data_IF_118287910724
#
_entry.id   IF_118287910724
#
_cell.length_a   1.000
_cell.length_b   1.000
_cell.length_c   1.000
_cell.angle_alpha   90.00
_cell.angle_beta   90.00
_cell.angle_gamma   90.00
#
_symmetry.space_group_name_H-M   'P 1'
#
loop_
_entity.id
_entity.type
_entity.pdbx_description
1 polymer ?
#
# COMPACT_ATOMS: atom_id res chain seq x y z
N UNK A 1 22.88 -1.41 -11.92
CA UNK A 1 23.92 -2.32 -11.78
C UNK A 1 23.76 -3.55 -12.59
N UNK A 2 25.49 -3.82 -13.33
CA UNK A 2 25.24 -4.77 -14.05
C UNK A 2 26.32 -5.73 -13.36
N UNK A 3 26.71 -7.00 -13.88
CA UNK A 3 27.32 -7.74 -13.86
C UNK A 3 28.08 -8.04 -14.76
N UNK A 4 29.31 -7.95 -15.02
CA UNK A 4 29.91 -8.62 -15.88
C UNK A 4 30.09 -10.21 -15.72
N UNK A 5 30.16 -10.24 -17.26
CA UNK A 5 29.89 -12.22 -17.13
C UNK A 5 31.16 -12.75 -16.96
N UNK A 6 32.22 -11.97 -17.32
CA UNK A 6 33.54 -12.29 -17.28
C UNK A 6 34.52 -11.86 -15.90
N UNK A 7 34.41 -11.27 -15.48
CA UNK A 7 35.10 -10.95 -14.07
C UNK A 7 34.51 -10.93 -13.30
N UNK A 8 33.33 -11.28 -13.22
CA UNK A 8 31.73 -10.71 -11.89
C UNK A 8 32.21 -9.88 -11.25
N UNK A 9 32.66 -8.52 -12.07
CA UNK A 9 32.47 -7.64 -11.71
C UNK A 9 31.05 -7.00 -11.44
N UNK A 10 30.71 -6.19 -10.00
CA UNK A 10 29.67 -5.56 -10.42
C UNK A 10 29.82 -4.09 -10.62
N UNK A 11 29.29 -3.42 -11.58
CA UNK A 11 28.82 -2.07 -11.86
C UNK A 11 28.38 -1.40 -11.61
N UNK A 12 28.18 0.05 -10.64
CA UNK A 12 27.17 0.59 -10.49
C UNK A 12 27.26 2.01 -11.15
N UNK A 13 26.61 1.78 -11.51
CA UNK A 13 25.97 3.87 -12.60
C UNK A 13 25.05 4.37 -11.63
N UNK A 14 25.19 5.54 -11.56
CA UNK A 14 23.48 6.91 -10.89
C UNK A 14 22.87 6.27 -12.11
N UNK A 15 21.38 6.18 -11.29
CA UNK A 15 19.88 6.07 -12.10
C UNK A 15 19.96 7.94 -12.59
N UNK A 16 19.30 7.78 -13.11
CA UNK A 16 18.42 9.16 -13.59
C UNK A 16 17.02 8.83 -12.25
N UNK A 17 17.26 9.15 -11.05
CA UNK A 17 15.46 8.70 -10.38
C UNK A 17 15.96 10.20 -9.12
N UNK A 18 15.13 10.67 -8.51
CA UNK A 18 14.61 11.78 -7.50
C UNK A 18 15.59 11.67 -6.37
N UNK A 19 16.49 12.11 -6.00
CA UNK A 19 17.64 11.89 -4.84
C UNK A 19 16.39 12.35 -3.33
N UNK A 20 16.69 11.35 -2.40
CA UNK A 20 15.59 11.28 -1.42
C UNK A 20 16.49 11.54 0.06
N UNK A 21 16.03 12.22 0.75
CA UNK A 21 16.66 12.35 2.51
C UNK A 21 15.74 11.57 3.09
N UNK A 22 16.01 10.87 3.93
CA UNK A 22 15.54 9.95 4.90
C UNK A 22 15.78 10.78 6.38
N UNK A 23 15.56 11.42 7.07
CA UNK A 23 15.30 11.91 8.46
C UNK A 23 14.18 11.44 9.69
N UNK A 24 13.25 10.04 9.17
CA UNK A 24 12.57 9.66 10.31
C UNK A 24 13.01 9.90 11.43
N UNK A 25 14.32 8.96 11.75
CA UNK A 25 14.87 9.31 12.98
C UNK A 25 14.61 10.43 13.70
N UNK A 26 15.49 11.41 13.24
CA UNK A 26 15.34 12.88 13.80
C UNK A 26 13.86 13.21 14.24
N UNK A 27 12.67 12.89 13.12
CA UNK A 27 11.45 13.21 13.36
C UNK A 27 10.84 12.81 14.37
N UNK A 28 11.45 11.47 14.35
CA UNK A 28 10.47 10.41 15.88
C UNK A 28 11.24 11.23 17.42
N UNK A 29 12.04 11.87 17.25
CA UNK A 29 12.82 12.67 18.76
C UNK A 29 12.31 13.85 18.49
N UNK A 30 11.69 14.32 17.85
CA UNK A 30 10.98 16.27 17.68
C UNK A 30 12.05 17.05 17.65
N UNK A 31 13.04 16.27 16.72
CA UNK A 31 14.08 17.47 16.51
C UNK A 31 13.34 18.79 15.79
N UNK A 32 13.93 20.02 16.44
CA UNK A 32 13.31 20.81 15.78
C UNK A 32 14.11 21.77 14.63
N UNK A 33 15.43 21.37 14.08
CA UNK A 33 15.63 21.74 12.98
C UNK A 33 15.38 20.88 11.52
N UNK A 34 14.66 19.84 11.59
CA UNK A 34 14.46 18.57 10.59
C UNK A 34 13.18 19.68 9.73
N UNK A 35 12.34 20.19 10.03
CA UNK A 35 11.61 21.23 9.38
C UNK A 35 12.50 22.00 7.97
N UNK A 36 12.92 22.84 8.64
CA UNK A 36 14.38 23.55 8.11
C UNK A 36 15.04 23.01 7.25
N UNK A 37 15.49 21.85 7.52
CA UNK A 37 16.35 20.84 7.01
C UNK A 37 15.56 20.33 5.57
N UNK A 38 14.44 19.84 5.73
CA UNK A 38 13.96 19.00 4.76
C UNK A 38 13.39 20.35 3.70
N UNK A 39 12.65 21.75 4.08
CA UNK A 39 12.57 22.22 2.97
C UNK A 39 14.42 22.91 2.08
N UNK A 40 15.38 22.98 2.82
CA UNK A 40 16.46 23.35 1.94
C UNK A 40 16.83 22.06 1.35
N UNK A 41 16.79 20.68 1.73
CA UNK A 41 17.04 19.65 0.61
C UNK A 41 16.03 19.45 -0.51
N UNK A 42 14.84 19.80 -0.17
CA UNK A 42 13.64 20.21 -1.38
C UNK A 42 14.27 21.39 -2.60
N UNK A 43 14.66 22.35 -1.54
CA UNK A 43 14.73 23.54 -3.00
C UNK A 43 16.56 22.88 -3.48
N UNK A 44 17.23 22.54 -2.53
CA UNK A 44 18.80 21.71 -3.22
C UNK A 44 18.50 20.92 -4.17
N UNK A 45 17.73 20.08 -3.96
CA UNK A 45 17.28 19.31 -5.10
C UNK A 45 16.14 19.39 -6.89
N UNK A 46 14.89 20.28 -5.95
CA UNK A 46 14.66 21.05 -7.20
C UNK A 46 15.60 22.23 -7.87
N UNK A 47 16.77 22.76 -7.71
CA UNK A 47 18.00 23.01 -8.23
C UNK A 47 18.99 22.51 -8.77
N UNK A 48 19.29 21.23 -8.51
CA UNK A 48 19.89 20.75 -9.26
C UNK A 48 20.26 20.40 -10.72
N UNK A 49 21.16 20.63 -11.20
CA UNK A 49 21.51 21.02 -12.88
C UNK A 49 21.33 19.48 -13.35
N UNK A 50 22.45 18.81 -12.30
CA UNK A 50 23.27 17.77 -12.77
C UNK A 50 22.60 16.33 -11.94
N UNK A 51 22.03 14.69 -12.25
CA UNK A 51 21.61 13.68 -11.83
C UNK A 51 22.60 13.87 -10.29
N UNK A 52 22.10 13.25 -9.75
CA UNK A 52 22.65 12.92 -8.24
C UNK A 52 23.75 11.58 -8.16
N UNK A 53 24.92 11.86 -7.44
CA UNK A 53 26.39 10.98 -8.08
C UNK A 53 26.95 10.55 -6.80
N UNK A 54 26.82 9.32 -6.29
CA UNK A 54 28.15 9.29 -4.70
C UNK A 54 29.45 9.94 -5.34
N UNK A 55 29.65 9.76 -6.32
CA UNK A 55 31.26 10.05 -7.37
C UNK A 55 31.51 11.55 -7.34
N UNK A 56 30.33 12.07 -7.18
CA UNK A 56 30.67 13.45 -7.00
C UNK A 56 30.16 14.64 -6.13
N UNK A 57 30.92 14.79 -5.33
CA UNK A 57 30.77 15.54 -3.88
C UNK A 57 30.10 16.88 -4.10
N UNK A 58 29.82 17.62 -5.51
CA UNK A 58 28.82 18.64 -5.46
C UNK A 58 27.09 18.44 -5.84
N UNK A 59 26.92 17.33 -5.81
CA UNK A 59 26.23 16.82 -5.76
C UNK A 59 25.25 16.37 -4.23
N UNK A 60 25.63 16.60 -3.54
CA UNK A 60 25.72 16.07 -2.05
C UNK A 60 26.02 16.92 -1.17
N UNK A 61 27.57 17.48 -0.99
CA UNK A 61 28.20 17.66 -0.18
C UNK A 61 27.39 19.31 0.71
N UNK A 62 26.63 20.42 -0.20
CA UNK A 62 25.95 21.25 0.62
C UNK A 62 24.81 21.14 1.26
N UNK A 63 24.49 19.70 0.83
CA UNK A 63 23.21 19.20 1.74
C UNK A 63 23.61 18.95 3.40
N UNK A 64 24.51 17.98 2.83
CA UNK A 64 25.15 17.63 4.22
C UNK A 64 25.88 18.39 5.15
N UNK A 65 26.03 19.66 4.76
CA UNK A 65 26.48 20.47 5.49
C UNK A 65 25.61 21.42 6.05
N UNK A 66 24.54 20.92 5.21
CA UNK A 66 23.22 22.38 5.49
C UNK A 66 22.46 21.27 6.55
N UNK A 67 22.78 19.78 6.69
CA UNK A 67 22.08 18.66 8.15
C UNK A 67 22.87 18.84 8.91
N UNK A 68 24.54 19.30 8.95
CA UNK A 68 25.14 19.62 10.15
C UNK A 68 24.48 20.61 10.88
N UNK A 69 24.12 21.72 10.30
CA UNK A 69 23.53 22.88 11.14
C UNK A 69 22.44 23.04 11.61
N UNK A 70 21.93 22.19 11.10
CA UNK A 70 20.23 22.20 11.22
C UNK A 70 19.87 21.19 12.64
N UNK A 71 20.21 20.11 11.86
CA UNK A 71 20.06 18.83 12.89
C UNK A 71 20.62 19.08 14.19
N UNK A 72 21.63 19.63 14.32
CA UNK A 72 22.51 19.52 15.62
C UNK A 72 23.60 20.96 15.82
N UNK A 73 23.13 21.86 16.97
CA UNK A 73 24.22 23.16 17.06
C UNK A 73 25.88 23.09 17.25
N UNK A 74 26.25 21.77 17.22
CA UNK A 74 27.59 21.19 17.54
C UNK A 74 28.21 20.76 16.45
N UNK A 75 27.23 20.24 15.84
CA UNK A 75 27.36 19.32 14.69
C UNK A 75 28.88 19.11 14.11
N UNK A 76 29.52 18.14 13.60
CA UNK A 76 30.52 18.20 12.66
C UNK A 76 30.64 17.47 11.28
N UNK A 77 30.70 18.26 10.37
CA UNK A 77 31.18 17.40 8.91
C UNK A 77 32.57 17.06 9.12
N UNK A 78 32.48 15.28 9.46
CA UNK A 78 33.62 14.92 9.37
C UNK A 78 34.28 14.59 8.35
N UNK A 79 34.36 15.05 6.83
CA UNK A 79 35.50 15.75 6.13
C UNK A 79 36.21 16.69 6.45
N UNK A 80 35.95 17.50 7.03
CA UNK A 80 36.87 18.88 7.56
C UNK A 80 37.93 17.98 8.36
N UNK A 81 37.72 16.74 9.46
CA UNK A 81 38.51 16.31 10.72
C UNK A 81 38.91 15.33 10.24
N UNK A 82 38.99 14.60 9.06
CA UNK A 82 39.98 13.73 8.54
C UNK A 82 40.57 13.94 7.35
N UNK A 83 41.38 13.30 7.03
CA UNK A 83 41.96 13.69 5.67
C UNK A 83 41.31 12.72 4.68
N UNK A 84 41.12 13.70 3.45
CA UNK A 84 40.24 13.21 1.94
C UNK A 84 40.27 11.89 1.78
N UNK A 85 41.05 11.16 2.10
CA UNK A 85 40.94 9.47 1.65
C UNK A 85 40.32 8.63 2.62
N UNK A 86 40.42 9.43 4.06
CA UNK A 86 39.17 8.71 5.05
C UNK A 86 38.16 8.16 4.77
N UNK A 87 37.75 6.97 4.89
CA UNK A 87 36.17 6.77 3.92
C UNK A 87 35.26 6.14 5.59
N UNK A 88 36.25 6.31 6.84
CA UNK A 88 35.92 5.54 8.41
C UNK A 88 35.41 6.19 8.86
N UNK A 89 34.14 5.06 9.23
CA UNK A 89 32.93 5.96 10.47
C UNK A 89 33.75 6.01 11.59
N UNK A 90 32.98 7.84 12.05
CA UNK A 90 33.04 8.13 13.29
C UNK A 90 32.09 7.33 14.15
N UNK A 91 33.56 7.39 15.39
CA UNK A 91 32.47 6.96 16.54
C UNK A 91 31.56 7.82 16.97
N UNK A 92 30.53 7.30 17.33
CA UNK A 92 29.14 7.54 17.92
C UNK A 92 29.63 8.79 19.51
N UNK A 93 29.43 9.59 19.62
CA UNK A 93 29.43 10.34 20.87
C UNK A 93 28.41 11.03 20.82
N UNK A 94 28.67 12.66 21.71
CA UNK A 94 26.89 13.59 21.80
C UNK A 94 27.10 14.08 21.30
N UNK A 95 27.87 14.22 20.05
CA UNK A 95 27.72 15.12 18.79
C UNK A 95 27.27 14.65 17.59
N UNK A 96 26.31 15.28 16.82
CA UNK A 96 25.82 14.77 15.33
C UNK A 96 27.37 14.68 14.26
N UNK A 97 27.75 13.61 13.50
CA UNK A 97 28.95 13.66 13.15
C UNK A 97 28.43 13.19 11.55
N UNK A 98 28.06 13.85 10.83
CA UNK A 98 27.71 14.25 9.26
C UNK A 98 29.38 13.15 8.29
N UNK A 99 28.95 12.62 7.20
CA UNK A 99 30.11 12.21 6.71
C UNK A 99 29.71 11.66 5.52
N UNK A 100 30.98 11.80 4.34
CA UNK A 100 30.73 11.88 2.36
C UNK A 100 30.89 10.78 2.29
N UNK A 101 30.51 9.43 3.44
CA UNK A 101 30.98 7.96 2.64
C UNK A 101 29.49 7.62 2.36
N UNK A 102 29.47 6.99 1.30
CA UNK A 102 28.17 6.17 0.97
C UNK A 102 28.44 4.65 1.07
N UNK A 103 27.02 3.88 1.37
CA UNK A 103 27.00 2.65 1.46
C UNK A 103 26.10 2.21 0.31
N UNK A 104 26.21 0.32 0.26
CA UNK A 104 25.09 0.12 -0.61
C UNK A 104 24.44 -0.20 0.34
N UNK A 105 22.81 -0.58 0.07
CA UNK A 105 21.91 -1.57 0.57
C UNK A 105 22.02 -2.96 -0.58
N UNK A 106 22.10 -3.81 -0.41
CA UNK A 106 21.81 -5.11 -1.01
C UNK A 106 20.70 -5.45 -0.07
N UNK A 107 19.30 -5.62 -0.52
CA UNK A 107 17.95 -6.31 -0.48
C UNK A 107 18.39 -8.04 -1.12
N UNK A 108 17.93 -9.21 -1.09
CA UNK A 108 17.74 -9.86 -1.57
C UNK A 108 16.53 -10.30 -1.75
N UNK A 109 16.44 -10.03 -3.43
CA UNK A 109 15.17 -10.34 -4.11
C UNK A 109 15.10 -12.48 -3.88
N UNK A 110 14.30 -12.82 -3.14
CA UNK A 110 14.02 -13.97 -3.20
C UNK A 110 12.98 -14.12 -4.08
N UNK A 111 13.45 -14.52 -5.31
CA UNK A 111 12.05 -14.93 -6.14
C UNK A 111 11.60 -16.57 -5.89
N UNK A 112 12.66 -16.98 -4.71
CA UNK A 112 12.27 -18.27 -4.59
C UNK A 112 11.27 -18.56 -2.88
N UNK A 113 10.69 -17.45 -2.30
CA UNK A 113 9.59 -17.16 -1.85
C UNK A 113 7.78 -16.99 -2.15
N UNK A 114 7.80 -16.48 -3.79
CA UNK A 114 6.57 -16.62 -4.32
C UNK A 114 6.70 -18.24 -4.60
N UNK A 115 7.81 -18.90 -5.61
CA UNK A 115 7.58 -20.23 -5.59
C UNK A 115 7.07 -21.12 -4.82
N UNK A 116 7.74 -21.65 -3.39
CA UNK A 116 7.79 -21.99 -2.54
C UNK A 116 6.36 -21.67 -1.86
N UNK A 117 5.70 -20.45 -1.57
CA UNK A 117 4.47 -20.07 -1.65
C UNK A 117 3.31 -20.50 -1.98
N UNK A 118 3.56 -20.97 -3.80
CA UNK A 118 2.88 -21.70 -5.00
C UNK A 118 3.15 -22.69 -4.77
N UNK A 119 4.44 -23.71 -4.32
CA UNK A 119 4.68 -25.24 -4.07
C UNK A 119 3.54 -25.88 -2.93
N UNK A 120 3.88 -24.63 -1.51
CA UNK A 120 2.38 -24.86 -0.78
C UNK A 120 0.99 -24.92 -0.77
N UNK A 121 0.68 -24.15 -1.29
CA UNK A 121 -0.51 -23.83 -1.98
C UNK A 121 -1.15 -25.21 -2.76
N UNK A 122 0.02 -25.78 -4.24
CA UNK A 122 -0.49 -26.88 -4.24
C UNK A 122 -0.65 -27.80 -3.57
N UNK A 123 0.31 -28.52 -2.74
CA UNK A 123 0.53 -28.84 -1.59
C UNK A 123 -0.65 -29.18 -0.79
N UNK A 124 -1.28 -28.07 -0.34
CA UNK A 124 -2.37 -27.58 0.12
C UNK A 124 -3.73 -28.26 -0.31
N UNK A 125 -3.57 -27.68 -1.98
CA UNK A 125 -4.69 -28.27 -2.36
C UNK A 125 -4.96 -29.71 -2.77
N UNK A 126 -3.40 -30.42 -2.54
CA UNK A 126 -3.84 -31.84 -3.37
C UNK A 126 -4.08 -32.30 -1.65
N UNK A 127 -3.74 -31.77 -1.03
CA UNK A 127 -4.44 -32.68 0.01
C UNK A 127 -5.78 -32.15 1.21
N UNK A 128 -6.05 -31.45 0.51
CA UNK A 128 -7.68 -30.81 0.88
C UNK A 128 -8.62 -32.12 0.54
N UNK A 129 -9.32 -32.13 1.58
CA UNK A 129 -10.44 -33.14 1.37
C UNK A 129 -11.94 -32.56 0.59
N UNK A 130 -11.45 -30.72 1.19
CA UNK A 130 -13.03 -30.09 0.64
C UNK A 130 -12.28 -28.71 0.48
N UNK A 131 -13.00 -28.10 -0.11
CA UNK A 131 -12.20 -26.68 -1.03
C UNK A 131 -13.00 -25.41 -0.10
N UNK A 132 -12.89 -24.42 0.35
CA UNK A 132 -14.02 -22.95 0.53
C UNK A 132 -15.02 -22.91 -0.34
N UNK A 133 -15.92 -22.52 0.05
CA UNK A 133 -17.13 -22.57 -1.16
C UNK A 133 -17.13 -21.46 -2.30
N UNK A 134 -16.08 -21.11 -1.72
CA UNK A 134 -16.10 -19.48 -3.13
C UNK A 134 -14.74 -20.07 -3.70
N UNK A 135 -13.78 -20.78 -3.48
CA UNK A 135 -12.79 -21.66 -4.11
C UNK A 135 -13.52 -22.72 -4.98
N UNK A 136 -14.10 -23.74 -4.18
CA UNK A 136 -14.90 -24.49 -5.12
C UNK A 136 -16.21 -23.80 -6.26
N UNK A 137 -16.55 -22.95 -6.16
CA UNK A 137 -17.68 -22.50 -7.27
C UNK A 137 -16.98 -22.10 -8.76
N UNK A 138 -15.51 -21.68 -8.20
CA UNK A 138 -14.29 -21.14 -9.49
C UNK A 138 -13.83 -21.87 -10.02
N UNK A 139 -13.81 -23.07 -9.64
CA UNK A 139 -13.43 -24.77 -10.17
C UNK A 139 -14.13 -25.72 -10.44
N UNK A 140 -15.81 -25.90 -9.57
CA UNK A 140 -16.72 -26.55 -10.40
C UNK A 140 -17.05 -26.01 -11.62
N UNK A 141 -18.18 -26.92 -12.44
CA UNK A 141 -18.69 -26.52 -13.42
C UNK A 141 -20.18 -25.57 -12.40
N UNK A 142 -20.95 -24.61 -13.54
CA UNK A 142 -21.60 -24.48 -12.69
C UNK A 142 -22.85 -25.16 -12.94
N UNK A 143 -23.58 -24.82 -12.42
CA UNK A 143 -25.60 -25.58 -12.12
C UNK A 143 -26.25 -25.24 -13.08
N UNK A 144 -26.73 -26.61 -13.78
CA UNK A 144 -27.33 -26.27 -15.13
C UNK A 144 -28.84 -25.80 -14.31
N UNK A 145 -29.58 -25.63 -13.16
CA UNK A 145 -30.52 -25.18 -12.97
C UNK A 145 -30.45 -23.83 -12.73
N UNK A 146 -31.95 -23.07 -12.66
CA UNK A 146 -31.68 -21.78 -12.43
C UNK A 146 -32.87 -21.18 -11.24
N UNK A 147 -32.69 -21.82 -10.04
CA UNK A 147 -33.56 -21.83 -8.89
C UNK A 147 -33.56 -20.60 -8.98
N UNK A 148 -35.26 -19.72 -8.10
CA UNK A 148 -35.45 -18.45 -8.03
C UNK A 148 -35.02 -18.52 -6.30
N UNK A 149 -33.98 -17.14 -6.65
CA UNK A 149 -33.37 -17.02 -5.05
C UNK A 149 -33.93 -16.03 -4.25
N UNK A 150 -34.24 -16.28 -3.01
CA UNK A 150 -35.05 -15.51 -1.95
C UNK A 150 -34.09 -14.70 -1.29
N UNK A 151 -33.89 -13.31 -1.57
CA UNK A 151 -33.22 -12.22 -1.19
C UNK A 151 -33.37 -11.53 0.02
N UNK A 152 -32.49 -11.58 1.14
CA UNK A 152 -32.52 -10.85 2.24
C UNK A 152 -33.10 -9.36 2.26
N UNK A 153 -34.21 -9.01 3.05
CA UNK A 153 -34.52 -7.80 3.23
C UNK A 153 -33.76 -6.89 4.07
N UNK A 154 -33.91 -5.70 3.30
CA UNK A 154 -32.95 -4.50 4.33
C UNK A 154 -33.85 -3.16 4.45
N UNK A 155 -33.76 -3.13 6.02
CA UNK A 155 -34.45 -1.56 6.66
C UNK A 155 -34.55 -0.70 5.43
N UNK A 156 -35.43 -0.03 4.86
CA UNK A 156 -35.33 2.07 4.43
C UNK A 156 -34.89 1.45 3.09
N UNK A 157 -34.66 0.21 2.46
CA UNK A 157 -35.20 0.18 0.75
C UNK A 157 -36.29 -0.11 0.83
N UNK A 158 -37.33 0.66 -0.51
CA UNK A 158 -38.31 0.87 -0.65
C UNK A 158 -38.90 -0.86 -1.43
N UNK A 159 -39.69 -1.31 -1.10
CA UNK A 159 -40.63 -2.45 -0.74
C UNK A 159 -41.07 -2.01 -2.11
N UNK A 160 -40.24 -1.77 -3.28
CA UNK A 160 -41.76 -1.45 -4.81
C UNK A 160 -41.46 -2.87 -5.63
N UNK A 161 -40.86 -4.46 -5.28
CA UNK A 161 -40.89 -5.60 -5.78
C UNK A 161 -41.70 -7.05 -5.23
N UNK A 162 -42.32 -5.93 -4.11
CA UNK A 162 -43.28 -7.56 -3.13
C UNK A 162 -44.50 -6.93 -3.15
N UNK A 163 -45.04 -6.23 -3.63
CA UNK A 163 -46.79 -6.50 -3.06
C UNK A 163 -47.12 -7.75 -3.81
N UNK A 164 -47.21 -8.26 -2.47
CA UNK A 164 -48.21 -9.99 -2.35
C UNK A 164 -47.20 -10.67 -2.14
N UNK A 165 -46.09 -11.06 -0.86
CA UNK A 165 -45.94 -12.11 0.21
C UNK A 165 -46.25 -12.03 1.61
N UNK A 166 -46.80 -12.70 2.36
CA UNK A 166 -46.63 -12.52 4.00
C UNK A 166 -45.31 -12.12 4.53
N UNK A 167 -45.10 -12.12 5.22
CA UNK A 167 -44.19 -11.42 6.38
C UNK A 167 -43.67 -12.48 6.60
N UNK A 168 -42.50 -13.18 6.03
CA UNK A 168 -41.38 -14.14 6.34
C UNK A 168 -40.84 -13.43 7.81
N UNK A 169 -40.78 -14.51 8.65
CA UNK A 169 -40.87 -13.76 10.09
C UNK A 169 -38.94 -13.51 9.97
N UNK A 170 -38.50 -13.02 9.45
CA UNK A 170 -37.02 -12.99 9.55
C UNK A 170 -37.16 -11.18 9.72
N UNK A 171 -36.52 -10.78 10.99
CA UNK A 171 -36.02 -9.05 11.14
C UNK A 171 -35.28 -9.16 10.31
N UNK A 172 -35.72 -7.77 9.61
CA UNK A 172 -35.06 -6.77 8.53
C UNK A 172 -33.66 -6.59 9.16
N UNK A 173 -32.56 -6.59 8.22
CA UNK A 173 -31.28 -6.32 8.55
C UNK A 173 -31.21 -4.34 8.16
N UNK A 174 -30.13 -4.09 9.17
CA UNK A 174 -29.68 -2.55 8.57
C UNK A 174 -28.55 -2.44 7.72
N UNK A 175 -29.04 -1.60 6.62
CA UNK A 175 -27.38 -1.47 5.92
C UNK A 175 -27.39 -0.38 6.16
N UNK A 176 -26.12 -0.48 5.81
CA UNK A 176 -24.40 0.61 6.27
C UNK A 176 -23.72 0.91 4.99
N UNK A 177 -24.76 2.13 4.46
CA UNK A 177 -23.82 2.99 3.69
C UNK A 177 -23.95 3.93 3.76
N UNK A 178 -22.76 4.67 3.43
CA UNK A 178 -22.21 6.15 3.71
C UNK A 178 -22.34 6.83 3.30
N UNK A 179 -22.51 6.48 1.51
CA UNK A 179 -23.02 7.32 0.47
C UNK A 179 -24.68 7.30 -0.17
N UNK A 180 -24.33 7.57 -1.08
CA UNK A 180 -26.05 7.67 -1.89
C UNK A 180 -26.03 6.06 -2.47
N UNK A 181 -27.12 5.55 -2.92
CA UNK A 181 -26.87 4.26 -3.18
C UNK A 181 -28.29 3.95 -3.86
N UNK A 182 -28.68 3.16 -5.01
CA UNK A 182 -29.42 2.31 -6.06
C UNK A 182 -29.94 1.10 -5.38
N UNK A 183 -30.82 0.59 -6.10
CA UNK A 183 -31.14 -1.02 -5.72
C UNK A 183 -30.79 -1.77 -6.48
N UNK A 184 -29.94 -1.74 -7.43
CA UNK A 184 -28.82 -2.54 -7.80
C UNK A 184 -27.60 -2.14 -6.38
N UNK A 185 -26.88 -1.40 -6.31
CA UNK A 185 -26.13 -1.44 -5.35
C UNK A 185 -26.44 -2.01 -3.93
N UNK A 186 -27.93 -2.47 -3.76
CA UNK A 186 -28.48 -3.27 -2.43
C UNK A 186 -28.65 -4.63 -2.87
N UNK A 187 -28.95 -4.94 -4.16
CA UNK A 187 -28.91 -6.15 -4.77
C UNK A 187 -27.53 -7.05 -4.33
N UNK A 188 -26.56 -6.01 -4.74
CA UNK A 188 -24.81 -6.77 -4.51
C UNK A 188 -24.71 -7.33 -2.91
N UNK A 189 -25.35 -6.27 -1.79
CA UNK A 189 -25.21 -7.07 -0.63
C UNK A 189 -26.16 -8.32 -0.02
N UNK A 190 -27.62 -8.30 -0.44
CA UNK A 190 -28.28 -9.35 -0.69
C UNK A 190 -27.97 -10.16 -1.02
N UNK A 191 -26.98 -10.47 -2.31
CA UNK A 191 -26.61 -11.44 -3.03
C UNK A 191 -25.32 -12.08 -1.79
N UNK A 192 -23.97 -11.30 -1.61
CA UNK A 192 -23.24 -11.62 -0.60
C UNK A 192 -23.67 -12.46 0.62
N UNK A 193 -25.00 -11.98 0.79
CA UNK A 193 -25.83 -12.52 2.11
C UNK A 193 -26.22 -14.14 1.89
N UNK A 194 -25.82 -14.73 0.41
CA UNK A 194 -26.97 -15.84 0.30
C UNK A 194 -25.74 -16.66 -1.08
N UNK A 195 -24.55 -15.90 -1.37
CA UNK A 195 -23.73 -16.56 -1.99
C UNK A 195 -22.35 -15.75 -1.37
N UNK A 196 -21.24 -16.94 -1.73
CA UNK A 196 -19.88 -17.07 -1.49
C UNK A 196 -18.95 -16.06 -2.31
N UNK A 197 -19.68 -15.83 -3.31
CA UNK A 197 -18.49 -14.63 -4.01
C UNK A 197 -19.95 -13.79 -5.15
N UNK A 198 -19.81 -12.86 -5.55
CA UNK A 198 -20.40 -11.94 -6.93
C UNK A 198 -19.89 -11.26 -7.40
N UNK A 199 -19.92 -11.16 -8.67
CA UNK A 199 -19.20 -10.55 -9.88
C UNK A 199 -20.45 -9.36 -10.25
N UNK A 200 -19.78 -8.02 -9.79
CA UNK A 200 -20.38 -6.91 -10.20
C UNK A 200 -19.60 -6.05 -11.12
N UNK A 201 -20.63 -5.92 -12.42
CA UNK A 201 -20.01 -5.44 -13.82
C UNK A 201 -20.68 -3.81 -13.98
N UNK A 202 -19.83 -2.81 -13.49
CA UNK A 202 -21.11 -1.37 -13.82
C UNK A 202 -19.70 -0.50 -15.07
N UNK A 203 -20.48 0.08 -16.04
CA UNK A 203 -19.99 0.97 -17.05
C UNK A 203 -19.31 1.99 -16.78
N UNK A 204 -18.19 2.17 -17.64
CA UNK A 204 -17.07 3.36 -17.17
C UNK A 204 -18.11 4.68 -16.25
N UNK A 205 -18.23 5.32 -15.05
CA UNK A 205 -17.87 6.51 -14.59
C UNK A 205 -19.41 5.96 -13.83
N UNK A 206 -19.86 4.61 -13.59
CA UNK A 206 -20.84 4.48 -12.68
C UNK A 206 -20.78 4.54 -11.22
N UNK A 207 -19.98 5.40 -10.36
CA UNK A 207 -19.65 4.89 -9.26
C UNK A 207 -19.91 3.38 -8.46
N UNK A 208 -18.66 2.81 -9.45
CA UNK A 208 -18.00 1.56 -8.59
C UNK A 208 -17.18 1.78 -7.38
N UNK A 209 -16.75 2.65 -7.10
CA UNK A 209 -15.47 3.08 -6.32
C UNK A 209 -16.55 3.69 -4.91
N UNK A 210 -17.99 4.27 -5.13
CA UNK A 210 -18.94 4.16 -3.89
C UNK A 210 -19.09 2.63 -4.00
N UNK A 211 -19.78 2.18 -4.80
CA UNK A 211 -20.19 0.67 -4.44
C UNK A 211 -19.31 0.28 -3.30
N UNK A 212 -18.30 -0.51 -3.81
CA UNK A 212 -16.62 -0.84 -3.43
C UNK A 212 -17.19 -0.34 -1.74
N UNK A 213 -16.85 0.84 -1.56
CA UNK A 213 -16.63 1.95 -0.34
C UNK A 213 -18.08 1.30 0.37
N UNK A 214 -18.94 1.75 -0.14
CA UNK A 214 -20.44 1.18 0.77
C UNK A 214 -20.41 -0.62 1.40
N UNK A 215 -19.70 -1.12 0.16
CA UNK A 215 -19.51 -2.80 0.79
C UNK A 215 -19.07 -3.05 1.77
N UNK A 216 -17.23 -2.35 1.66
CA UNK A 216 -16.24 -2.18 2.89
C UNK A 216 -17.38 -1.87 4.25
N UNK A 217 -17.58 -0.59 3.91
CA UNK A 217 -18.49 0.19 5.29
C UNK A 217 -19.44 -0.79 6.16
N UNK A 218 -20.27 -1.10 5.21
CA UNK A 218 -21.17 -2.36 5.47
C UNK A 218 -20.52 -3.69 6.54
N UNK A 219 -19.92 -4.32 6.08
CA UNK A 219 -19.40 -5.44 6.73
C UNK A 219 -18.11 -5.20 7.56
N UNK A 220 -17.65 -3.95 7.43
CA UNK A 220 -16.84 -3.04 8.83
C UNK A 220 -17.73 -3.18 10.12
N UNK A 221 -19.49 -2.57 9.89
CA UNK A 221 -20.38 -2.12 10.68
C UNK A 221 -20.64 -3.38 11.78
N UNK A 222 -20.44 -4.58 10.80
CA UNK A 222 -21.38 -5.58 10.93
C UNK A 222 -19.72 -6.64 11.91
N UNK A 223 -18.52 -5.77 12.17
CA UNK A 223 -17.39 -6.16 12.70
C UNK A 223 -16.69 -6.78 12.01
N UNK A 224 -17.02 -7.42 10.78
CA UNK A 224 -15.80 -8.23 10.10
C UNK A 224 -14.64 -7.45 9.23
N UNK A 225 -13.56 -8.38 9.57
CA UNK A 225 -12.21 -8.01 8.69
C UNK A 225 -12.24 -8.07 7.52
N UNK A 226 -12.22 -7.12 6.55
CA UNK A 226 -12.12 -6.99 5.26
C UNK A 226 -10.66 -6.34 4.56
N UNK A 227 -10.08 -7.13 3.63
CA UNK A 227 -9.16 -7.57 2.87
C UNK A 227 -9.69 -6.72 1.12
N UNK A 228 -9.22 -5.84 0.68
CA UNK A 228 -9.71 -5.19 -0.52
C UNK A 228 -8.10 -5.36 -1.25
N UNK A 229 -8.30 -5.65 -2.83
CA UNK A 229 -7.16 -5.75 -3.59
C UNK A 229 -7.27 -5.08 -4.52
N UNK A 230 -6.36 -4.59 -5.62
CA UNK A 230 -6.30 -4.15 -6.75
C UNK A 230 -5.38 -4.63 -7.89
N UNK A 231 -5.64 -4.65 -9.31
CA UNK A 231 -4.15 -4.31 -10.14
C UNK A 231 -2.92 -3.16 -10.13
N UNK A 232 -3.69 -2.16 -9.33
CA UNK A 232 -3.18 -1.09 -9.74
C UNK A 232 -3.15 -0.12 -8.10
N UNK A 233 -1.87 0.58 -7.80
CA UNK A 233 -1.87 1.26 -6.86
C UNK A 233 -2.83 2.63 -6.51
N UNK A 234 -2.95 3.27 -7.45
CA UNK A 234 -4.10 4.43 -7.69
C UNK A 234 -5.59 4.08 -7.27
N UNK A 235 -5.81 2.90 -7.29
CA UNK A 235 -7.47 2.19 -7.25
C UNK A 235 -7.23 2.05 -5.95
N UNK A 236 -6.33 1.97 -5.06
CA UNK A 236 -6.70 1.75 -3.64
C UNK A 236 -6.43 2.93 -2.84
N UNK A 237 -5.74 3.87 -3.43
CA UNK A 237 -5.50 5.19 -3.00
C UNK A 237 -6.78 5.96 -2.73
N UNK A 238 -7.57 6.10 -4.20
CA UNK A 238 -8.84 6.80 -4.52
C UNK A 238 -10.23 6.02 -3.68
N UNK A 239 -9.72 4.59 -3.24
CA UNK A 239 -10.52 3.70 -2.53
C UNK A 239 -10.90 4.27 -0.84
N UNK A 240 -9.44 4.53 -0.44
CA UNK A 240 -9.19 5.00 1.10
C UNK A 240 -9.82 6.18 1.31
N UNK A 241 -9.71 7.45 0.38
CA UNK A 241 -10.46 8.68 0.47
C UNK A 241 -12.09 8.64 0.20
N UNK A 242 -12.72 7.53 -0.13
CA UNK A 242 -13.72 7.16 -0.14
C UNK A 242 -14.40 6.76 1.17
N UNK A 243 -13.67 6.27 2.11
CA UNK A 243 -13.91 5.38 3.39
C UNK A 243 -14.36 6.64 4.60
N UNK A 244 -15.09 6.19 5.68
CA UNK A 244 -15.01 7.29 6.76
C UNK A 244 -13.67 7.13 7.52
N UNK A 245 -13.17 8.25 7.86
CA UNK A 245 -11.82 8.24 9.11
C UNK A 245 -12.09 7.85 10.10
N UNK A 246 -13.28 7.18 10.38
CA UNK A 246 -13.82 5.94 11.30
C UNK A 246 -14.60 5.22 11.40
N UNK A 247 -14.37 4.20 10.91
CA UNK A 247 -15.57 2.80 10.97
C UNK A 247 -15.62 2.47 12.37
#
# INVERSE_FOLDING_TARGET
MSLNPVTAEVEIRPRDVDARIEVDWYASVDNLGVADFEKAAKEFFGKATSTFSPFDRGTFEPLLRTAVTNLDANGIYWPNVVSAEDRTLAKGDDKLKVTDTWVLFARPRNNNLFLQDLEKLKKQAEEAESYPPAVAAVVTDPDTTNPVVELPSYRGVSAYYHSDRSASGKKARDLYFPKPFNEEQVRIIQLLDISDGVTAQGPPGTGKTHTIANVICHYLAEGKRVLVTSMKDPALAVLQEQLPVRC
#
